data_IF_831362897726
#
_entry.id   IF_831362897726
#
_cell.length_a   1.000
_cell.length_b   1.000
_cell.length_c   1.000
_cell.angle_alpha   90.00
_cell.angle_beta   90.00
_cell.angle_gamma   90.00
#
_symmetry.space_group_name_H-M   'P 1'
#
loop_
_entity.id
_entity.type
_entity.pdbx_description
1 polymer ?
#
# COMPACT_ATOMS: atom_id res chain seq x y z
N UNK A 1 4.15 16.87 -9.13
CA UNK A 1 3.74 15.92 -7.84
C UNK A 1 2.47 16.71 -6.85
N UNK A 2 1.81 15.98 -6.50
CA UNK A 2 0.56 16.02 -5.83
C UNK A 2 0.32 15.77 -4.47
N UNK A 3 -0.10 16.40 -3.89
CA UNK A 3 -0.49 16.20 -2.05
C UNK A 3 -1.98 15.39 -2.25
N UNK A 4 -2.91 14.59 -1.56
CA UNK A 4 -4.29 14.82 -1.56
C UNK A 4 -4.32 14.25 -0.08
N UNK A 5 -4.99 14.88 0.43
CA UNK A 5 -5.01 14.60 1.96
C UNK A 5 -5.99 13.89 2.27
N UNK A 6 -6.98 13.82 1.73
CA UNK A 6 -7.84 12.74 2.35
C UNK A 6 -8.98 12.49 0.70
N UNK A 7 -9.02 11.14 0.76
CA UNK A 7 -10.14 10.32 0.11
C UNK A 7 -11.06 9.68 0.55
N UNK A 8 -12.26 10.21 0.83
CA UNK A 8 -13.21 9.41 1.83
C UNK A 8 -13.91 8.36 1.58
N UNK A 9 -13.59 7.91 0.06
CA UNK A 9 -13.57 6.87 -0.41
C UNK A 9 -14.02 6.50 -2.05
N UNK A 10 -13.51 5.30 -2.54
CA UNK A 10 -13.61 5.27 -3.69
C UNK A 10 -12.44 4.48 -5.01
N UNK A 11 -12.28 4.18 -6.24
CA UNK A 11 -11.54 3.60 -6.98
C UNK A 11 -10.54 4.50 -7.25
N UNK A 12 -10.11 4.88 -7.52
CA UNK A 12 -8.53 5.19 -7.99
C UNK A 12 -7.68 4.66 -8.82
N UNK A 13 -7.84 4.54 -10.18
CA UNK A 13 -7.14 3.84 -11.03
C UNK A 13 -5.57 4.80 -11.38
N UNK A 14 -5.16 5.64 -10.89
CA UNK A 14 -3.68 5.50 -11.03
C UNK A 14 -3.37 7.40 -10.41
N UNK A 15 -2.51 7.32 -9.46
CA UNK A 15 -1.78 8.42 -8.87
C UNK A 15 -0.71 8.87 -8.95
N UNK A 16 -0.13 9.42 -10.50
CA UNK A 16 1.28 9.39 -10.94
C UNK A 16 2.75 10.05 -10.47
N UNK A 17 2.42 10.56 -9.39
CA UNK A 17 2.90 10.80 -8.33
C UNK A 17 2.81 11.42 -7.30
N UNK A 18 3.08 11.13 -5.93
CA UNK A 18 2.39 12.21 -4.62
C UNK A 18 2.41 11.30 -3.00
N UNK A 19 2.12 11.91 -2.13
CA UNK A 19 1.51 11.66 -1.18
C UNK A 19 0.45 11.53 -0.97
N UNK A 20 -0.27 10.57 -0.13
CA UNK A 20 -1.05 9.96 0.03
C UNK A 20 -1.41 9.94 1.36
N UNK A 21 -2.61 11.01 2.26
CA UNK A 21 -2.07 10.82 3.94
C UNK A 21 -3.72 9.63 4.05
N UNK A 22 -4.64 9.59 3.91
CA UNK A 22 -6.08 8.80 4.33
C UNK A 22 -6.49 8.49 3.15
N UNK A 23 -6.91 6.74 2.90
CA UNK A 23 -8.03 6.71 2.02
C UNK A 23 -9.16 5.34 3.11
N UNK A 24 -9.86 5.63 3.67
CA UNK A 24 -10.57 4.63 4.61
C UNK A 24 -11.35 3.80 3.86
N UNK A 25 -11.50 4.01 2.90
CA UNK A 25 -11.81 2.83 2.25
C UNK A 25 -11.77 3.01 0.62
N UNK A 26 -11.01 1.88 0.37
CA UNK A 26 -11.23 1.97 -1.60
C UNK A 26 -10.51 1.00 -2.25
N UNK A 27 -10.27 0.95 -3.01
CA UNK A 27 -9.75 0.46 -4.37
C UNK A 27 -8.76 0.67 -5.28
N UNK A 28 -7.48 1.32 -4.63
CA UNK A 28 -5.86 1.76 -5.71
C UNK A 28 -6.00 0.89 -6.48
N UNK A 29 -5.42 0.90 -7.60
CA UNK A 29 -4.95 0.03 -8.86
C UNK A 29 -3.50 0.29 -8.72
N UNK A 30 -3.17 1.52 -9.24
CA UNK A 30 -1.50 1.75 -8.96
C UNK A 30 -0.88 3.34 -8.41
N UNK A 31 0.18 3.01 -7.75
CA UNK A 31 0.75 4.22 -7.09
C UNK A 31 2.32 4.04 -7.84
N UNK A 32 2.30 4.60 -9.02
CA UNK A 32 4.16 4.38 -9.91
C UNK A 32 5.12 5.01 -8.70
N UNK A 33 5.05 6.11 -8.04
CA UNK A 33 6.04 6.79 -6.90
C UNK A 33 5.07 7.81 -6.21
N UNK A 34 5.42 7.04 -4.84
CA UNK A 34 4.76 7.49 -3.91
C UNK A 34 4.73 7.79 -2.59
N UNK A 35 4.22 8.42 -1.50
CA UNK A 35 4.09 7.59 0.16
C UNK A 35 2.41 7.54 0.18
N UNK A 36 2.14 6.10 1.04
CA UNK A 36 0.59 6.12 1.41
C UNK A 36 0.65 6.01 3.03
N UNK A 37 0.09 6.96 3.61
CA UNK A 37 0.12 7.03 5.23
C UNK A 37 -0.48 5.97 5.42
N UNK A 38 -2.35 5.79 5.45
CA UNK A 38 -3.24 5.36 6.11
C UNK A 38 -3.93 4.45 4.95
N UNK A 39 -3.85 3.39 5.04
CA UNK A 39 -5.35 2.97 4.18
C UNK A 39 -5.70 1.94 5.33
N UNK A 40 -7.00 2.01 6.15
CA UNK A 40 -7.55 1.30 7.15
C UNK A 40 -8.05 -0.11 6.38
N UNK A 41 -9.22 -0.03 5.39
CA UNK A 41 -9.92 -0.28 4.44
C UNK A 41 -9.78 -0.61 3.14
N UNK A 42 -8.89 -1.37 2.50
CA UNK A 42 -8.94 -1.19 0.97
C UNK A 42 -8.08 -2.57 0.30
N UNK A 43 -8.23 -2.45 -0.95
CA UNK A 43 -6.92 -3.11 -1.90
C UNK A 43 -6.08 -2.01 -2.55
N UNK A 44 -4.94 -2.71 -2.80
CA UNK A 44 -4.08 -1.79 -3.33
C UNK A 44 -2.96 -2.85 -4.36
N UNK A 45 -3.18 -2.60 -5.71
CA UNK A 45 -2.58 -3.89 -5.97
C UNK A 45 -1.14 -3.41 -6.72
N UNK A 46 -0.34 -2.43 -6.72
CA UNK A 46 0.84 -2.20 -7.16
C UNK A 46 0.95 -0.94 -6.95
N UNK A 47 2.50 -1.21 -6.41
CA UNK A 47 2.92 0.03 -5.65
C UNK A 47 4.71 -0.37 -6.16
N UNK A 48 4.97 0.23 -7.16
CA UNK A 48 6.24 0.13 -7.96
C UNK A 48 7.36 0.67 -7.30
N UNK A 49 7.15 2.02 -6.48
CA UNK A 49 8.30 2.29 -5.83
C UNK A 49 7.70 3.60 -4.92
N UNK A 50 7.31 2.90 -3.68
CA UNK A 50 7.32 3.89 -2.83
C UNK A 50 7.04 3.28 -1.14
N UNK A 51 6.58 3.86 -0.23
CA UNK A 51 6.26 3.51 1.29
C UNK A 51 5.02 3.95 1.41
N UNK A 52 4.59 2.66 2.08
CA UNK A 52 3.37 2.34 2.98
C UNK A 52 3.83 2.16 4.26
N UNK A 53 2.89 3.37 5.27
CA UNK A 53 3.17 2.93 6.33
C UNK A 53 1.97 1.73 7.14
N UNK A 54 0.73 2.25 6.40
CA UNK A 54 0.18 1.72 7.74
C UNK A 54 -1.19 1.01 6.87
N UNK A 55 -1.55 -0.53 6.68
CA UNK A 55 -2.54 -0.93 6.18
C UNK A 55 -3.51 -1.98 6.94
N UNK A 56 -4.73 -1.60 7.88
CA UNK A 56 -5.27 -2.37 8.79
C UNK A 56 -5.64 -3.13 8.80
N UNK A 57 -6.33 -3.15 7.23
CA UNK A 57 -7.63 -4.24 7.10
C UNK A 57 -7.15 -4.32 5.55
N UNK A 58 -6.94 -4.91 4.80
CA UNK A 58 -6.43 -4.79 3.53
C UNK A 58 -5.65 -5.65 2.75
N UNK A 59 -5.89 -5.75 1.19
CA UNK A 59 -5.07 -6.67 -0.06
C UNK A 59 -4.10 -5.56 -0.25
N UNK A 60 -2.70 -6.10 -0.12
CA UNK A 60 -1.71 -5.65 -1.30
C UNK A 60 -0.89 -6.91 -2.25
N UNK A 61 -0.98 -6.36 -3.42
CA UNK A 61 -0.71 -7.58 -4.19
C UNK A 61 1.11 -7.74 -4.73
N UNK A 62 1.45 -5.89 -5.08
CA UNK A 62 2.62 -5.97 -5.65
C UNK A 62 3.37 -4.85 -4.60
N UNK A 63 4.44 -5.20 -4.05
CA UNK A 63 5.45 -3.70 -3.81
C UNK A 63 6.84 -4.27 -4.66
N UNK A 64 7.30 -4.10 -5.64
CA UNK A 64 8.63 -3.94 -6.40
C UNK A 64 9.11 -3.05 -5.60
N UNK A 65 9.40 -2.11 -5.36
CA UNK A 65 10.99 -1.72 -5.09
C UNK A 65 10.30 -0.91 -3.96
N UNK A 66 9.92 -1.18 -2.39
CA UNK A 66 8.98 -0.03 -1.43
C UNK A 66 9.52 -0.63 -0.01
N UNK A 67 8.82 0.33 0.77
CA UNK A 67 8.60 0.06 2.07
C UNK A 67 8.11 0.01 2.65
N UNK A 68 7.05 -1.28 3.60
CA UNK A 68 5.34 -1.79 4.30
C UNK A 68 6.22 -1.54 5.72
N UNK A 69 5.72 -0.35 6.51
CA UNK A 69 5.72 -0.80 7.88
C UNK A 69 5.04 -1.71 8.44
N UNK A 70 3.51 -1.76 8.65
CA UNK A 70 2.46 -2.32 9.03
C UNK A 70 1.60 -2.67 8.65
N UNK A 71 1.16 -4.46 8.59
CA UNK A 71 0.03 -5.07 8.11
C UNK A 71 -0.67 -6.06 9.11
N UNK A 72 -1.50 -5.03 9.76
CA UNK A 72 -1.96 -5.62 11.06
C UNK A 72 -2.64 -6.81 10.76
N UNK A 73 -3.57 -6.49 9.93
CA UNK A 73 -4.90 -7.47 9.48
C UNK A 73 -4.94 -7.60 8.21
N UNK A 74 -3.97 -8.56 7.23
CA UNK A 74 -4.69 -7.76 6.07
C UNK A 74 -3.70 -8.93 4.80
N UNK A 75 -3.59 -9.21 3.76
CA UNK A 75 -2.30 -10.08 3.29
C UNK A 75 -1.16 -9.34 1.99
N UNK A 76 -0.73 -9.54 1.89
CA UNK A 76 0.49 -9.08 1.21
C UNK A 76 1.25 -10.42 0.15
N UNK A 77 1.08 -10.43 -0.85
CA UNK A 77 1.08 -11.42 -1.94
C UNK A 77 2.87 -11.59 -2.15
N UNK A 78 3.51 -9.89 -3.01
CA UNK A 78 5.11 -9.68 -3.43
C UNK A 78 5.79 -8.99 -2.65
N UNK A 79 6.57 -8.89 -2.63
CA UNK A 79 7.40 -7.84 -2.51
C UNK A 79 9.19 -8.16 -2.58
N UNK A 80 9.64 -7.81 -4.10
CA UNK A 80 10.90 -8.78 -4.30
C UNK A 80 12.16 -7.90 -4.43
N UNK A 81 11.78 -6.50 -4.14
CA UNK A 81 12.96 -5.91 -3.44
C UNK A 81 12.81 -4.94 -3.03
N UNK A 82 12.02 -5.10 -1.92
CA UNK A 82 11.37 -4.16 -0.09
C UNK A 82 11.48 -4.46 0.70
N UNK A 83 11.64 -4.17 1.67
CA UNK A 83 11.55 -4.25 3.33
C UNK A 83 9.69 -4.49 3.91
N UNK A 84 9.91 -5.61 4.51
CA UNK A 84 8.21 -5.11 5.45
C UNK A 84 8.91 -5.68 6.96
N UNK A 85 8.42 -4.92 7.64
CA UNK A 85 8.79 -4.61 9.09
C UNK A 85 7.89 -5.30 10.24
N UNK A 86 6.59 -5.24 9.88
CA UNK A 86 5.93 -6.02 11.09
C UNK A 86 4.38 -6.33 10.73
N UNK A 87 3.90 -7.58 11.12
CA UNK A 87 2.68 -8.27 10.61
C UNK A 87 2.71 -9.39 11.48
N UNK A 88 1.40 -8.61 12.29
CA UNK A 88 1.13 -9.67 13.40
C UNK A 88 0.07 -11.04 13.35
N UNK A 89 -0.70 -10.32 12.53
CA UNK A 89 -2.25 -11.35 11.95
C UNK A 89 -2.65 -11.19 10.52
N UNK A 90 -1.22 -11.04 9.52
CA UNK A 90 -1.72 -10.97 8.20
C UNK A 90 -0.85 -11.82 7.42
N UNK A 91 -0.91 -12.36 6.72
CA UNK A 91 -0.39 -13.44 5.41
C UNK A 91 0.18 -12.34 4.64
N UNK A 92 1.82 -12.91 4.46
CA UNK A 92 3.10 -12.96 3.79
C UNK A 92 3.18 -14.25 2.68
N UNK A 93 3.01 -14.03 1.30
CA UNK A 93 2.99 -15.03 0.38
C UNK A 93 4.41 -15.35 -0.45
N UNK A 94 5.17 -14.09 -0.69
CA UNK A 94 6.55 -14.10 -1.63
C UNK A 94 7.23 -13.40 -0.91
N UNK A 95 8.08 -13.65 -1.02
CA UNK A 95 9.69 -12.35 -0.27
C UNK A 95 10.53 -12.99 -1.19
N UNK A 96 10.93 -12.79 -2.31
CA UNK A 96 12.59 -13.36 -3.19
C UNK A 96 13.64 -12.70 -1.87
N UNK A 97 14.98 -13.55 -1.43
CA UNK A 97 16.44 -12.93 -0.65
C UNK A 97 16.81 -12.28 -2.00
#
# INVERSE_FOLDING_TARGET
>A
SGRLEYVPSGRLECVPSGRLECVPSGRLECVPSGRLEYVPSGRLECVPSGRLECVPSGRLECVPSGRLECVPSGRLECIPSGRLEYVPSGRLEYVPR
#
